data_IF_294381844723
#
_entry.id   IF_294381844723
#
_cell.length_a   1.000
_cell.length_b   1.000
_cell.length_c   1.000
_cell.angle_alpha   90.00
_cell.angle_beta   90.00
_cell.angle_gamma   90.00
#
_symmetry.space_group_name_H-M   'P 1'
#
loop_
_entity.id
_entity.type
_entity.pdbx_description
1 polymer ?
#
# COMPACT_ATOMS: atom_id res chain seq x y z
N UNK A 1 -14.66 -25.79 5.56
CA UNK A 1 -14.73 -24.92 4.64
C UNK A 1 -12.89 -24.53 4.51
N UNK A 2 -13.46 -24.11 2.87
CA UNK A 2 -11.81 -23.79 2.42
C UNK A 2 -11.65 -22.29 2.51
N UNK A 3 -10.39 -21.70 3.68
CA UNK A 3 -9.81 -21.30 4.20
C UNK A 3 -8.54 -20.40 2.97
N UNK A 4 -8.73 -19.19 2.87
CA UNK A 4 -7.87 -18.42 1.70
C UNK A 4 -6.50 -18.40 2.27
N UNK A 5 -5.07 -18.86 1.88
CA UNK A 5 -3.79 -18.55 2.16
C UNK A 5 -4.10 -17.60 2.12
N UNK A 6 -3.71 -16.25 3.17
CA UNK A 6 -3.15 -14.77 2.45
C UNK A 6 -1.83 -14.76 1.88
N UNK A 7 -0.91 -15.63 2.04
CA UNK A 7 -0.09 -15.55 0.93
C UNK A 7 0.18 -16.12 -0.08
N UNK A 8 -0.95 -16.76 -0.79
CA UNK A 8 -1.67 -17.01 -2.00
C UNK A 8 -1.42 -16.04 -2.92
N UNK A 9 -0.81 -16.40 -4.21
CA UNK A 9 -1.08 -15.20 -5.41
C UNK A 9 -2.19 -14.56 -5.69
N UNK A 10 -3.39 -15.49 -5.33
CA UNK A 10 -4.65 -15.46 -6.07
C UNK A 10 -4.87 -14.13 -5.02
N UNK A 11 -4.81 -14.40 -3.39
CA UNK A 11 -5.22 -13.37 -2.40
C UNK A 11 -4.21 -12.29 -2.78
N UNK A 12 -3.02 -12.16 -3.31
CA UNK A 12 -2.29 -11.10 -3.43
C UNK A 12 -2.34 -10.07 -4.80
N UNK A 13 -2.66 -10.92 -5.45
CA UNK A 13 -3.49 -10.41 -6.80
C UNK A 13 -5.16 -9.62 -6.77
N UNK A 14 -5.95 -10.55 -6.42
CA UNK A 14 -7.49 -9.78 -5.41
C UNK A 14 -6.98 -8.55 -5.28
N UNK A 15 -5.88 -8.81 -4.09
CA UNK A 15 -5.96 -7.05 -2.84
C UNK A 15 -4.99 -6.33 -3.69
N UNK A 16 -4.00 -6.41 -4.38
CA UNK A 16 -4.13 -5.54 -5.04
C UNK A 16 -4.41 -4.54 -5.93
N UNK A 17 -5.71 -5.19 -6.80
CA UNK A 17 -6.60 -5.03 -7.30
C UNK A 17 -7.53 -4.36 -6.85
N UNK A 18 -8.23 -4.77 -5.99
CA UNK A 18 -8.93 -4.23 -4.75
C UNK A 18 -8.03 -2.59 -4.43
N UNK A 19 -7.00 -2.71 -4.07
CA UNK A 19 -6.27 -1.21 -4.17
C UNK A 19 -6.85 -0.43 -5.13
N UNK A 20 -6.17 -0.70 -6.66
CA UNK A 20 -6.70 -0.62 -7.45
C UNK A 20 -7.91 0.31 -8.03
N UNK A 21 -8.80 -0.34 -7.38
CA UNK A 21 -9.94 -0.34 -7.93
C UNK A 21 -10.84 0.81 -6.73
N UNK A 22 -10.20 0.64 -5.49
CA UNK A 22 -10.48 1.97 -4.23
C UNK A 22 -9.30 3.20 -4.77
N UNK A 23 -8.42 3.35 -5.14
CA UNK A 23 -7.71 4.08 -5.42
C UNK A 23 -8.61 5.41 -6.98
N UNK A 24 -9.40 4.48 -7.92
CA UNK A 24 -9.77 4.75 -9.03
C UNK A 24 -10.78 5.75 -8.57
N UNK A 25 -11.95 4.65 -7.18
CA UNK A 25 -13.08 5.45 -6.71
C UNK A 25 -13.04 6.29 -5.95
N UNK A 26 -11.73 6.55 -5.27
CA UNK A 26 -11.33 7.65 -4.16
C UNK A 26 -10.91 8.59 -5.09
N UNK A 27 -10.39 8.91 -6.42
CA UNK A 27 -10.40 10.21 -7.13
C UNK A 27 -11.34 10.26 -7.99
N UNK A 28 -12.06 9.59 -8.37
CA UNK A 28 -13.53 9.40 -9.14
C UNK A 28 -14.47 10.65 -8.49
N UNK A 29 -14.40 10.33 -7.11
CA UNK A 29 -15.63 10.67 -6.22
C UNK A 29 -15.50 12.11 -5.75
N UNK A 30 -14.34 12.73 -5.58
CA UNK A 30 -14.21 14.12 -5.70
C UNK A 30 -14.39 15.25 -6.54
N UNK A 31 -13.93 14.46 -8.31
CA UNK A 31 -14.01 14.80 -9.18
C UNK A 31 -15.56 15.22 -9.90
N UNK A 32 -15.76 14.19 -9.59
CA UNK A 32 -17.83 14.19 -9.65
C UNK A 32 -18.37 15.37 -8.77
N UNK A 33 -18.19 15.21 -7.57
CA UNK A 33 -18.42 15.85 -6.25
C UNK A 33 -18.27 17.50 -6.92
N UNK A 34 -17.06 17.95 -7.31
CA UNK A 34 -16.59 19.45 -7.20
C UNK A 34 -16.98 19.24 -8.74
N UNK A 35 -16.98 18.87 -10.06
CA UNK A 35 -17.41 19.57 -11.46
C UNK A 35 -19.13 18.95 -11.55
N UNK A 36 -19.67 18.81 -10.31
CA UNK A 36 -21.32 18.36 -10.26
C UNK A 36 -21.62 17.68 -11.58
N UNK A 37 -21.03 16.36 -11.45
CA UNK A 37 -21.06 15.48 -13.24
C UNK A 37 -22.33 14.58 -12.63
N UNK A 38 -23.24 14.98 -13.32
CA UNK A 38 -24.57 13.98 -13.36
C UNK A 38 -24.37 12.77 -13.30
N UNK A 39 -24.16 11.86 -12.38
CA UNK A 39 -24.48 10.30 -12.37
C UNK A 39 -25.45 9.29 -13.36
N UNK A 40 -26.29 9.98 -12.87
CA UNK A 40 -27.72 9.55 -13.48
C UNK A 40 -27.53 9.54 -14.95
N UNK A 41 -27.09 10.52 -15.46
CA UNK A 41 -27.14 10.48 -17.05
C UNK A 41 -26.03 9.42 -17.96
N UNK A 42 -24.39 9.09 -17.03
CA UNK A 42 -23.71 8.72 -17.31
C UNK A 42 -23.46 7.55 -17.34
N UNK A 43 -23.90 6.42 -18.29
CA UNK A 43 -24.39 5.21 -18.14
C UNK A 43 -22.70 4.28 -17.74
N UNK A 44 -21.67 4.93 -18.18
CA UNK A 44 -20.31 4.28 -17.61
C UNK A 44 -20.11 5.03 -16.16
N UNK A 45 -20.36 5.80 -15.37
CA UNK A 45 -19.81 6.23 -14.52
C UNK A 45 -21.14 5.35 -13.48
N UNK A 46 -22.60 4.76 -13.80
CA UNK A 46 -23.58 4.14 -13.11
C UNK A 46 -23.19 2.88 -13.15
N UNK A 47 -22.45 1.95 -14.05
CA UNK A 47 -22.34 0.99 -14.22
C UNK A 47 -20.72 0.54 -13.18
N UNK A 48 -19.81 1.74 -13.16
CA UNK A 48 -18.70 1.66 -12.19
C UNK A 48 -19.19 1.69 -10.75
N UNK A 49 -19.92 2.72 -10.75
CA UNK A 49 -21.15 2.72 -9.21
C UNK A 49 -21.41 1.21 -8.91
N UNK A 50 -21.81 0.39 -9.57
CA UNK A 50 -22.69 -0.96 -9.24
C UNK A 50 -21.48 -1.58 -9.26
N UNK A 51 -20.20 -2.14 -10.01
CA UNK A 51 -19.01 -2.82 -9.70
C UNK A 51 -18.53 -2.70 -8.90
N UNK A 52 -18.35 -0.92 -8.21
CA UNK A 52 -17.45 -0.79 -6.85
C UNK A 52 -18.62 -1.35 -5.79
N UNK A 53 -19.47 -1.22 -5.89
CA UNK A 53 -20.56 -2.00 -4.49
C UNK A 53 -20.54 -3.19 -4.81
N UNK A 54 -20.42 -4.06 -5.95
CA UNK A 54 -20.53 -5.40 -5.66
C UNK A 54 -19.12 -5.88 -5.79
N UNK A 55 -18.19 -5.37 -5.58
CA UNK A 55 -17.13 -5.41 -5.39
C UNK A 55 -16.46 -5.20 -4.16
N UNK A 56 -16.79 -4.53 -3.48
CA UNK A 56 -16.34 -4.11 -2.36
C UNK A 56 -17.20 -5.71 -1.20
N UNK A 57 -18.14 -5.43 -1.49
CA UNK A 57 -19.42 -6.84 -1.47
C UNK A 57 -18.79 -8.35 -1.26
N UNK A 58 -18.54 -8.32 -2.11
CA UNK A 58 -17.42 -9.43 -2.57
C UNK A 58 -15.82 -9.39 -1.47
N UNK A 59 -15.75 -8.35 -1.60
CA UNK A 59 -14.68 -8.05 -0.74
C UNK A 59 -14.72 -8.37 0.93
N UNK A 60 -15.77 -8.37 1.06
CA UNK A 60 -15.94 -8.46 2.59
C UNK A 60 -16.42 -10.04 3.08
N UNK A 61 -16.85 -10.55 1.78
CA UNK A 61 -16.89 -12.18 1.77
C UNK A 61 -15.60 -12.86 1.70
N UNK A 62 -14.64 -12.74 0.98
CA UNK A 62 -13.51 -13.02 1.14
C UNK A 62 -12.54 -12.86 1.89
N UNK A 63 -13.09 -11.73 2.84
CA UNK A 63 -12.00 -11.52 4.45
C UNK A 63 -12.29 -12.22 5.09
N UNK A 64 -14.09 -12.78 5.32
CA UNK A 64 -14.26 -13.68 6.19
C UNK A 64 -13.96 -15.22 5.94
N UNK A 65 -12.94 -15.65 4.81
CA UNK A 65 -12.13 -16.55 4.74
C UNK A 65 -11.09 -16.69 4.26
N UNK A 66 -10.56 -15.13 4.78
CA UNK A 66 -8.65 -15.26 4.50
C UNK A 66 -8.33 -15.31 5.84
N UNK A 67 -7.55 -16.10 5.93
CA UNK A 67 -6.29 -16.48 7.00
C UNK A 67 -5.55 -15.40 7.36
N UNK A 68 -5.40 -15.46 8.93
CA UNK A 68 -4.99 -13.81 9.07
C UNK A 68 -3.46 -14.24 10.23
N UNK A 69 -2.52 -13.47 10.57
CA UNK A 69 -1.08 -13.34 11.43
C UNK A 69 -1.96 -13.18 12.74
N UNK A 70 -1.97 -14.45 13.51
CA UNK A 70 -1.44 -14.12 15.14
C UNK A 70 -0.37 -14.07 15.87
N UNK A 71 0.55 -13.41 16.08
CA UNK A 71 1.73 -13.51 16.85
C UNK A 71 2.91 -13.75 15.87
N UNK A 72 2.51 -14.03 14.44
CA UNK A 72 3.43 -14.39 13.23
C UNK A 72 2.78 -15.99 13.36
N UNK A 73 2.17 -16.52 13.99
CA UNK A 73 1.71 -17.63 13.29
C UNK A 73 0.53 -17.73 12.28
N UNK A 74 -0.07 -18.54 11.39
CA UNK A 74 -0.86 -18.42 10.52
C UNK A 74 -2.24 -19.50 10.70
N UNK A 75 -3.47 -18.56 11.21
CA UNK A 75 -4.80 -19.28 11.44
C UNK A 75 -5.49 -19.40 10.65
N UNK A 76 -5.67 -20.47 10.51
CA UNK A 76 -6.74 -21.24 9.13
C UNK A 76 -8.13 -21.98 9.58
N UNK A 77 -7.98 -21.97 10.67
CA UNK A 77 -9.36 -22.36 11.28
C UNK A 77 -10.64 -21.43 11.10
N UNK A 78 -11.67 -21.85 10.15
CA UNK A 78 -12.66 -20.62 9.72
C UNK A 78 -13.42 -20.02 10.62
N UNK A 79 -13.68 -20.79 11.74
CA UNK A 79 -14.23 -20.40 13.13
C UNK A 79 -13.47 -19.21 13.58
N UNK A 80 -12.85 -19.30 13.73
CA UNK A 80 -11.74 -18.41 14.50
C UNK A 80 -11.06 -16.85 13.36
N UNK A 81 -10.78 -17.57 12.43
CA UNK A 81 -11.36 -16.47 11.25
C UNK A 81 -12.15 -15.35 11.12
N UNK A 82 -13.41 -16.42 10.79
CA UNK A 82 -14.92 -15.53 10.59
C UNK A 82 -14.77 -14.54 11.83
N UNK A 83 -14.79 -15.18 13.51
CA UNK A 83 -14.70 -14.68 14.48
C UNK A 83 -13.82 -13.37 14.76
N UNK A 84 -12.85 -13.36 14.14
CA UNK A 84 -11.27 -12.55 14.33
C UNK A 84 -11.98 -11.21 13.33
N UNK A 85 -12.29 -11.45 12.54
CA UNK A 85 -13.01 -10.51 11.32
C UNK A 85 -14.25 -9.71 11.80
N UNK A 86 -15.40 -10.60 12.00
CA UNK A 86 -16.56 -10.14 12.89
C UNK A 86 -16.12 -8.93 14.25
N UNK A 87 -15.11 -9.33 14.89
CA UNK A 87 -15.02 -8.23 16.13
C UNK A 87 -14.03 -6.87 15.17
N UNK A 88 -13.70 -6.96 14.57
CA UNK A 88 -12.36 -6.26 14.35
C UNK A 88 -13.01 -5.04 12.98
N UNK A 89 -13.16 -5.30 12.10
CA UNK A 89 -12.87 -5.00 10.63
C UNK A 89 -14.97 -4.68 10.41
N UNK A 90 -15.67 -6.10 10.69
CA UNK A 90 -16.95 -6.05 10.24
C UNK A 90 -17.99 -4.83 10.54
N UNK A 91 -17.36 -4.24 11.67
CA UNK A 91 -18.58 -3.29 11.83
C UNK A 91 -18.84 -2.13 10.69
N UNK A 92 -16.93 -1.99 10.52
CA UNK A 92 -16.95 -1.15 9.85
C UNK A 92 -16.99 -1.00 8.50
N UNK A 93 -17.10 -1.98 8.04
CA UNK A 93 -17.60 -2.84 6.70
C UNK A 93 -19.29 -2.64 6.02
N UNK A 94 -20.00 -3.08 7.02
CA UNK A 94 -21.04 -3.11 6.86
C UNK A 94 -21.86 -1.73 7.13
N UNK A 95 -21.73 -0.93 7.75
CA UNK A 95 -21.79 1.05 7.66
C UNK A 95 -21.41 1.41 6.34
N UNK A 96 -19.93 0.51 5.58
CA UNK A 96 -19.84 0.79 4.23
C UNK A 96 -20.91 0.87 3.38
N UNK A 97 -20.52 -0.14 3.12
CA UNK A 97 -21.23 -1.51 2.60
C UNK A 97 -23.07 -0.89 2.21
N UNK A 98 -23.56 -0.18 3.25
CA UNK A 98 -24.67 0.17 3.30
C UNK A 98 -25.15 1.74 3.05
N UNK A 99 -23.90 2.81 3.07
CA UNK A 99 -23.71 4.18 2.35
C UNK A 99 -23.55 3.56 0.90
N UNK A 100 -22.83 2.45 0.56
CA UNK A 100 -22.71 2.20 -0.46
C UNK A 100 -23.82 2.00 -1.62
N UNK A 101 -24.35 0.85 -1.17
CA UNK A 101 -25.76 0.38 -1.85
C UNK A 101 -26.42 1.16 -1.67
N UNK A 102 -27.07 1.89 -0.67
CA UNK A 102 -28.20 3.17 -0.43
C UNK A 102 -27.23 4.18 -1.93
N UNK A 103 -26.17 4.57 -1.69
CA UNK A 103 -26.15 5.46 -2.17
C UNK A 103 -26.06 4.95 -4.13
N UNK A 104 -25.88 3.92 -4.47
CA UNK A 104 -25.85 3.54 -6.30
C UNK A 104 -27.48 3.23 -6.34
N UNK A 105 -28.59 2.26 -5.14
CA UNK A 105 -29.63 2.17 -5.58
C UNK A 105 -30.01 4.05 -5.36
N UNK A 106 -30.22 4.93 -5.00
CA UNK A 106 -31.15 6.13 -5.28
C UNK A 106 -30.63 6.74 -6.31
N UNK A 107 -28.92 6.63 -6.69
CA UNK A 107 -28.41 7.16 -7.88
C UNK A 107 -29.06 6.76 -9.13
N UNK A 108 -29.41 5.49 -9.24
CA UNK A 108 -29.66 4.50 -10.08
C UNK A 108 -31.05 4.64 -10.72
N UNK A 109 -31.84 5.30 -9.66
CA UNK A 109 -33.16 5.71 -9.96
C UNK A 109 -34.30 4.36 -9.50
N UNK A 110 -33.29 3.19 -9.24
CA UNK A 110 -34.30 2.06 -9.03
C UNK A 110 -35.82 2.30 -7.94
N UNK A 111 -34.87 2.97 -6.69
CA UNK A 111 -35.56 3.51 -5.42
C UNK A 111 -36.59 4.61 -5.92
N UNK A 112 -36.85 5.51 -7.13
CA UNK A 112 -37.54 6.24 -7.22
C UNK A 112 -38.74 5.85 -7.67
N UNK A 113 -39.22 4.51 -7.54
CA UNK A 113 -40.53 3.84 -8.02
C UNK A 113 -41.07 3.59 -6.24
N UNK A 114 -40.36 3.51 -5.70
CA UNK A 114 -40.79 3.77 -3.97
C UNK A 114 -41.29 5.10 -3.87
N UNK A 115 -42.55 5.69 -3.88
CA UNK A 115 -42.73 7.41 -3.67
C UNK A 115 -42.48 7.39 -1.98
N UNK A 116 -40.93 8.20 -1.58
CA UNK A 116 -41.12 9.01 -0.66
C UNK A 116 -41.93 10.32 -0.88
N UNK A 117 -43.29 10.19 -1.29
CA UNK A 117 -44.65 10.94 -1.20
C UNK A 117 -44.24 12.54 -0.32
N UNK A 118 -43.42 12.67 0.39
CA UNK A 118 -42.57 13.31 1.15
C UNK A 118 -41.30 13.90 0.73
N UNK A 119 -40.64 13.54 0.07
CA UNK A 119 -39.09 14.33 -0.16
C UNK A 119 -39.26 14.89 -1.37
N UNK A 120 -38.79 16.63 -0.99
CA UNK A 120 -39.02 17.33 -2.45
C UNK A 120 -37.78 16.72 -2.93
N UNK A 121 -37.42 17.26 -4.66
CA UNK A 121 -36.26 16.27 -5.45
C UNK A 121 -35.10 17.05 -5.09
N UNK A 122 -35.24 18.40 -4.82
CA UNK A 122 -34.17 19.50 -4.00
C UNK A 122 -33.50 18.49 -3.06
N UNK A 123 -34.37 17.64 -1.99
CA UNK A 123 -33.74 17.11 -0.38
C UNK A 123 -33.26 16.05 -1.35
N UNK A 124 -33.71 15.52 -2.37
CA UNK A 124 -33.21 14.01 -2.88
C UNK A 124 -31.43 14.55 -2.91
N UNK A 125 -31.22 15.45 -3.90
CA UNK A 125 -30.25 16.08 -4.42
C UNK A 125 -29.19 16.49 -3.08
N UNK A 126 -29.34 16.94 -2.48
CA UNK A 126 -28.72 16.80 -0.86
C UNK A 126 -28.04 15.59 -0.33
N UNK A 127 -29.02 14.79 -0.37
CA UNK A 127 -29.06 13.83 0.34
C UNK A 127 -28.00 12.93 -0.62
N UNK A 128 -28.02 12.64 -1.91
CA UNK A 128 -26.90 12.01 -2.57
C UNK A 128 -25.95 12.55 -2.73
N UNK A 129 -25.52 14.01 -2.38
CA UNK A 129 -24.18 14.67 -2.15
C UNK A 129 -23.79 14.28 -1.14
N UNK A 130 -24.41 13.98 0.09
CA UNK A 130 -23.83 13.31 1.64
C UNK A 130 -23.20 12.38 1.83
N UNK A 131 -24.13 11.55 0.73
CA UNK A 131 -24.02 10.19 0.96
C UNK A 131 -22.51 9.97 0.11
N UNK A 132 -22.27 10.66 -1.08
CA UNK A 132 -21.32 10.26 -1.90
C UNK A 132 -20.27 11.35 -0.95
N UNK A 133 -19.81 11.97 -0.28
CA UNK A 133 -19.33 12.85 0.76
C UNK A 133 -18.55 11.53 1.64
N UNK A 134 -19.72 10.61 2.22
CA UNK A 134 -19.93 9.83 3.15
C UNK A 134 -18.83 8.60 2.34
N UNK A 135 -18.82 8.06 1.44
CA UNK A 135 -17.65 7.62 0.41
C UNK A 135 -16.43 7.69 0.49
N UNK A 136 -15.76 9.07 1.22
CA UNK A 136 -14.42 9.56 1.18
C UNK A 136 -14.31 8.79 2.73
N UNK A 137 -14.78 7.99 3.62
CA UNK A 137 -14.49 7.02 4.91
C UNK A 137 -13.71 6.01 4.37
N UNK A 138 -14.19 5.35 3.25
CA UNK A 138 -13.63 4.41 2.08
C UNK A 138 -12.15 4.31 2.65
N UNK A 139 -11.45 5.50 2.45
CA UNK A 139 -9.86 5.28 2.56
C UNK A 139 -9.69 4.93 3.87
N UNK A 140 -10.26 4.34 4.78
CA UNK A 140 -9.72 3.52 6.14
C UNK A 140 -9.81 2.29 5.66
N UNK A 141 -9.57 1.76 4.46
CA UNK A 141 -9.45 0.78 3.86
C UNK A 141 -8.33 0.25 3.37
N UNK A 142 -7.61 1.37 2.98
CA UNK A 142 -6.64 1.45 2.58
C UNK A 142 -5.66 1.32 3.54
N UNK A 143 -5.89 1.79 5.08
CA UNK A 143 -4.72 1.50 6.10
C UNK A 143 -4.48 -0.10 5.59
N UNK A 144 -5.89 -1.20 5.78
CA UNK A 144 -6.03 -2.27 6.11
C UNK A 144 -5.03 -2.70 4.74
N UNK A 145 -5.28 -2.52 4.09
CA UNK A 145 -4.49 -2.86 2.81
C UNK A 145 -3.24 -2.67 3.17
N UNK A 146 -2.97 -1.45 3.62
CA UNK A 146 -0.82 -0.83 4.19
C UNK A 146 -0.84 -2.34 5.03
N UNK A 147 -1.49 -2.35 5.85
CA UNK A 147 -1.04 -3.71 7.03
C UNK A 147 -0.60 -5.05 6.33
N UNK A 148 -1.57 -4.96 5.61
CA UNK A 148 -1.73 -6.95 5.51
C UNK A 148 -0.19 -6.61 4.37
N UNK A 149 0.12 -5.43 3.84
CA UNK A 149 1.36 -5.39 2.54
C UNK A 149 2.60 -4.95 2.97
N UNK A 150 2.40 -4.28 4.17
CA UNK A 150 3.76 -4.51 4.58
C UNK A 150 4.44 -5.83 5.47
N UNK A 151 3.53 -6.35 5.66
CA UNK A 151 4.26 -7.29 6.68
C UNK A 151 5.01 -8.19 5.51
N UNK A 152 4.60 -8.13 3.98
CA UNK A 152 4.83 -9.14 3.05
C UNK A 152 6.08 -9.05 2.42
N UNK A 153 6.12 -7.34 2.10
CA UNK A 153 7.11 -6.96 1.11
C UNK A 153 8.75 -7.13 2.30
N UNK A 154 9.23 -7.43 3.14
CA UNK A 154 10.49 -7.44 3.88
C UNK A 154 11.54 -7.33 3.10
N UNK A 155 11.60 -7.85 2.00
CA UNK A 155 12.59 -7.90 1.12
C UNK A 155 13.47 -6.56 0.70
N UNK A 156 14.49 -6.49 1.98
CA UNK A 156 15.01 -5.07 1.45
C UNK A 156 14.87 -4.01 0.18
N UNK A 157 15.32 -4.27 -0.74
CA UNK A 157 15.97 -3.82 -2.43
C UNK A 157 14.50 -3.78 -2.63
N UNK A 158 13.82 -3.84 -2.94
CA UNK A 158 12.32 -4.19 -3.78
C UNK A 158 11.94 -3.13 -3.28
N UNK A 159 11.41 -3.22 -1.80
CA UNK A 159 10.62 -2.51 -0.91
C UNK A 159 10.72 -1.02 -0.98
N UNK A 160 12.19 -0.51 -1.09
CA UNK A 160 12.54 0.49 -0.57
C UNK A 160 12.04 1.16 -2.64
N UNK A 161 11.88 0.97 -3.40
CA UNK A 161 11.54 1.22 -5.04
C UNK A 161 10.03 1.21 -4.88
N UNK A 162 9.51 0.00 -4.60
CA UNK A 162 7.91 0.37 -4.45
C UNK A 162 7.63 1.24 -3.44
N UNK A 163 8.21 1.53 -2.17
CA UNK A 163 7.45 2.83 -1.28
C UNK A 163 7.73 3.76 -1.75
N UNK A 164 8.57 4.31 -2.55
CA UNK A 164 9.57 5.53 -2.85
C UNK A 164 8.34 5.77 -3.93
N UNK A 165 7.95 4.99 -5.06
CA UNK A 165 6.72 4.90 -6.18
C UNK A 165 5.24 4.99 -5.84
N UNK A 166 4.94 4.67 -4.51
CA UNK A 166 3.77 4.59 -3.80
C UNK A 166 3.57 6.32 -3.17
N UNK A 167 4.49 6.62 -2.80
CA UNK A 167 5.21 8.35 -1.95
C UNK A 167 4.30 8.84 -3.24
N UNK A 168 5.04 8.91 -4.23
CA UNK A 168 5.00 9.81 -5.42
C UNK A 168 3.41 9.87 -6.38
N UNK A 169 3.18 8.49 -5.72
CA UNK A 169 1.27 8.53 -6.65
C UNK A 169 0.46 8.69 -5.26
N UNK A 170 0.86 8.72 -4.18
CA UNK A 170 0.05 9.18 -3.34
C UNK A 170 0.07 11.17 -3.03
N UNK A 171 0.89 11.18 -3.72
CA UNK A 171 1.35 13.10 -3.46
C UNK A 171 0.31 13.33 -5.32
N UNK A 172 0.71 12.74 -5.89
CA UNK A 172 -0.24 13.46 -7.11
C UNK A 172 -1.84 13.32 -6.70
N UNK A 173 -2.56 11.98 -6.48
CA UNK A 173 -3.95 11.72 -6.01
C UNK A 173 -3.90 12.97 -4.81
N UNK A 174 -2.93 13.47 -3.70
CA UNK A 174 -3.45 14.64 -2.87
C UNK A 174 -3.59 15.40 -3.43
N UNK A 175 -2.63 15.89 -4.65
CA UNK A 175 -2.86 17.40 -5.12
C UNK A 175 -4.00 17.54 -5.84
N UNK A 176 -4.87 16.18 -6.72
CA UNK A 176 -5.71 16.02 -7.27
C UNK A 176 -6.83 16.80 -6.30
N UNK A 177 -7.02 15.92 -4.69
CA UNK A 177 -8.06 16.18 -3.94
C UNK A 177 -8.14 17.77 -3.73
N UNK A 178 -7.20 18.33 -3.41
CA UNK A 178 -6.74 20.02 -2.83
C UNK A 178 -7.29 20.63 -4.55
N UNK A 179 -6.79 20.04 -5.53
CA UNK A 179 -7.59 20.67 -6.57
C UNK A 179 -9.14 20.51 -6.91
N UNK A 180 -9.51 19.31 -6.37
CA UNK A 180 -10.70 19.20 -6.58
C UNK A 180 -12.00 20.15 -5.42
N UNK A 181 -11.08 20.39 -4.88
CA UNK A 181 -11.73 21.33 -3.04
C UNK A 181 -11.73 22.51 -3.67
N UNK A 182 -10.51 22.87 -4.46
CA UNK A 182 -10.46 24.21 -5.03
C UNK A 182 -11.19 24.79 -6.16
N UNK A 183 -11.29 23.88 -6.80
CA UNK A 183 -12.73 24.06 -7.78
C UNK A 183 -14.16 24.08 -6.98
N UNK A 184 -14.34 23.45 -6.37
CA UNK A 184 -15.46 23.12 -5.49
C UNK A 184 -15.90 24.54 -4.53
N UNK A 185 -14.64 24.78 -4.09
CA UNK A 185 -15.10 26.20 -2.96
C UNK A 185 -15.23 27.53 -4.59
N UNK A 186 -14.72 27.38 -5.40
CA UNK A 186 -15.07 28.67 -6.76
C UNK A 186 -15.94 28.03 -7.12
N UNK A 187 -16.72 26.95 -7.68
CA UNK A 187 -17.79 27.20 -8.01
C UNK A 187 -19.45 27.33 -7.25
N UNK A 188 -18.74 27.21 -5.92
CA UNK A 188 -19.98 27.03 -5.25
C UNK A 188 -21.15 28.49 -4.81
N UNK A 189 -20.46 29.45 -5.87
CA UNK A 189 -21.56 30.73 -6.04
C UNK A 189 -21.95 31.76 -4.30
N UNK A 190 -21.46 31.27 -3.52
CA UNK A 190 -21.18 32.01 -2.08
C UNK A 190 -19.94 32.46 -2.05
N UNK A 191 -19.89 33.57 -2.16
CA UNK A 191 -18.68 34.89 -2.09
C UNK A 191 -19.45 35.90 -1.73
N UNK A 192 -18.22 36.58 -0.97
CA UNK A 192 -17.99 38.11 -0.02
C UNK A 192 -18.35 38.96 -1.23
N UNK A 193 -17.63 38.98 -2.06
CA UNK A 193 -16.63 39.53 -3.01
C UNK A 193 -17.17 40.07 -4.37
N UNK A 194 -18.33 39.32 -4.53
CA UNK A 194 -18.97 38.87 -5.75
C UNK A 194 -18.08 38.55 -6.65
N UNK A 195 -16.54 37.30 -6.70
CA UNK A 195 -15.95 36.99 -7.87
C UNK A 195 -15.50 35.87 -7.26
N UNK A 196 -15.15 34.93 -7.83
CA UNK A 196 -14.06 34.11 -7.29
C UNK A 196 -12.57 33.96 -8.35
N UNK A 197 -12.05 32.98 -8.44
CA UNK A 197 -11.05 32.59 -9.00
C UNK A 197 -11.02 32.32 -10.52
N UNK A 198 -12.55 31.70 -10.39
CA UNK A 198 -13.04 31.01 -12.02
C UNK A 198 -13.51 32.29 -13.33
N UNK A 199 -13.31 33.47 -12.02
CA UNK A 199 -14.06 34.98 -12.90
C UNK A 199 -13.02 35.90 -13.83
N UNK A 200 -11.40 35.30 -13.49
CA UNK A 200 -10.87 35.25 -14.52
C UNK A 200 -10.95 35.84 -15.86
N UNK A 201 -10.92 36.40 -16.97
CA UNK A 201 -11.51 36.56 -18.54
C UNK A 201 -11.06 35.24 -19.20
N UNK A 202 -9.43 34.60 -18.78
CA UNK A 202 -9.35 33.61 -19.70
C UNK A 202 -9.51 32.47 -18.66
N UNK A 203 -10.48 31.89 -17.80
CA UNK A 203 -10.77 30.68 -17.21
C UNK A 203 -12.51 30.93 -17.34
N UNK A 204 -13.20 31.94 -17.38
CA UNK A 204 -14.50 32.20 -17.42
C UNK A 204 -15.10 31.28 -18.77
N UNK A 205 -14.42 31.41 -19.96
CA UNK A 205 -14.22 30.61 -21.02
C UNK A 205 -13.57 29.40 -21.40
N UNK A 206 -13.10 28.88 -20.60
CA UNK A 206 -12.11 27.51 -21.11
C UNK A 206 -12.69 26.57 -20.97
N UNK A 207 -12.08 25.43 -21.79
CA UNK A 207 -12.37 24.09 -21.46
C UNK A 207 -12.60 23.47 -19.78
N UNK A 208 -13.63 22.93 -19.24
CA UNK A 208 -13.57 21.79 -18.60
C UNK A 208 -12.27 20.94 -17.84
N UNK A 209 -11.66 20.65 -18.80
CA UNK A 209 -9.83 20.00 -19.11
C UNK A 209 -9.05 21.20 -18.40
N UNK A 210 -9.09 22.57 -18.90
CA UNK A 210 -8.42 23.24 -18.82
C UNK A 210 -8.49 23.83 -17.14
N UNK A 211 -9.94 24.35 -17.17
CA UNK A 211 -10.19 24.78 -15.67
C UNK A 211 -9.99 23.55 -14.34
N UNK A 212 -9.75 22.05 -15.24
CA UNK A 212 -8.91 21.46 -13.92
C UNK A 212 -7.52 20.95 -14.16
N UNK A 213 -6.71 21.32 -14.99
CA UNK A 213 -5.80 21.18 -15.32
C UNK A 213 -4.93 22.54 -14.27
N UNK A 214 -5.75 23.66 -14.41
CA UNK A 214 -5.40 25.17 -13.55
C UNK A 214 -5.55 24.92 -12.55
N UNK A 215 -7.13 23.95 -11.98
CA UNK A 215 -6.72 23.90 -10.29
C UNK A 215 -5.72 22.44 -9.76
N UNK A 216 -5.66 21.53 -10.82
CA UNK A 216 -4.49 20.87 -10.36
C UNK A 216 -3.18 21.44 -10.58
N UNK A 217 -2.71 22.53 -11.06
CA UNK A 217 -1.32 23.37 -11.13
C UNK A 217 -1.42 23.77 -9.88
N UNK A 218 -2.49 24.56 -9.60
CA UNK A 218 -2.65 25.49 -8.32
C UNK A 218 -2.33 24.68 -7.17
N UNK A 219 -2.94 23.75 -7.06
CA UNK A 219 -2.67 22.63 -5.90
C UNK A 219 -1.35 21.71 -5.94
N UNK A 220 -0.02 21.59 -7.05
CA UNK A 220 0.89 21.73 -6.94
C UNK A 220 1.53 22.92 -6.74
N UNK A 221 1.77 23.65 -6.85
CA UNK A 221 1.97 24.92 -6.19
C UNK A 221 1.96 25.05 -4.93
N UNK A 222 1.22 24.48 -4.11
CA UNK A 222 0.92 24.76 -2.97
C UNK A 222 2.20 23.86 -2.50
N UNK A 223 2.71 22.89 -2.63
CA UNK A 223 3.40 21.57 -2.44
C UNK A 223 4.61 22.16 -2.48
N UNK A 224 5.15 22.98 -3.82
CA UNK A 224 6.36 23.26 -4.33
C UNK A 224 6.75 24.41 -3.77
N UNK A 225 6.16 25.74 -3.41
CA UNK A 225 5.77 26.95 -3.45
C UNK A 225 6.33 27.72 -4.11
N UNK A 226 5.97 27.67 -5.48
CA UNK A 226 5.77 28.25 -6.98
C UNK A 226 5.11 29.12 -6.52
N UNK A 227 5.61 30.40 -7.94
CA UNK A 227 4.21 31.35 -8.59
C UNK A 227 3.49 31.10 -9.16
N UNK A 228 2.35 31.30 -9.00
CA UNK A 228 0.94 31.08 -10.21
C UNK A 228 0.07 32.36 -10.11
N UNK A 229 -0.34 32.64 -11.22
CA UNK A 229 -1.21 33.57 -11.63
C UNK A 229 -2.61 33.61 -11.31
N UNK A 230 -2.97 32.15 -10.43
CA UNK A 230 -4.30 31.90 -10.20
C UNK A 230 -4.60 32.23 -8.21
N UNK A 231 -5.25 33.77 -8.33
CA UNK A 231 -4.95 34.04 -6.86
C UNK A 231 -6.93 34.22 -6.53
N UNK A 232 -6.99 33.76 -5.13
CA UNK A 232 -8.06 34.12 -4.43
C UNK A 232 -8.92 35.39 -4.44
N UNK A 233 -9.81 35.42 -4.80
CA UNK A 233 -10.32 36.80 -4.64
C UNK A 233 -11.66 37.10 -3.77
N UNK A 234 -11.92 36.07 -2.78
CA UNK A 234 -12.96 36.22 -1.97
C UNK A 234 -12.30 35.48 -0.33
N UNK A 235 -13.33 36.02 0.81
CA UNK A 235 -12.75 35.54 1.79
C UNK A 235 -12.42 34.03 2.21
N UNK A 236 -13.75 33.00 1.51
CA UNK A 236 -13.54 31.46 1.56
C UNK A 236 -12.26 31.29 1.03
N UNK A 237 -12.38 31.21 -0.29
CA UNK A 237 -11.12 30.88 -1.20
C UNK A 237 -9.77 31.46 -0.52
N UNK A 238 -9.65 32.61 0.01
CA UNK A 238 -8.14 32.88 0.67
C UNK A 238 -7.96 32.39 1.70
N UNK A 239 -9.12 31.84 2.66
CA UNK A 239 -8.93 30.99 3.64
C UNK A 239 -8.26 29.68 3.43
N UNK A 240 -8.89 29.16 2.44
CA UNK A 240 -8.62 27.72 1.99
C UNK A 240 -6.63 28.13 1.31
N UNK A 241 -6.52 29.25 0.64
CA UNK A 241 -5.44 29.07 -0.20
C UNK A 241 -4.55 29.23 1.52
N UNK A 242 -4.55 29.61 2.40
CA UNK A 242 -3.75 29.46 3.70
C UNK A 242 -3.81 28.19 4.28
N UNK A 243 -4.44 27.92 4.34
CA UNK A 243 -4.90 26.15 5.00
C UNK A 243 -3.78 25.72 4.53
N UNK A 244 -4.10 25.52 2.89
CA UNK A 244 -3.72 24.62 1.17
C UNK A 244 -1.75 25.19 1.58
N UNK A 245 -2.02 26.57 1.82
CA UNK A 245 0.26 26.37 1.54
C UNK A 245 0.66 25.46 3.21
N UNK A 246 0.11 25.94 3.93
CA UNK A 246 0.61 25.24 5.30
C UNK A 246 0.61 23.85 5.13
N UNK A 247 -0.40 23.36 4.96
CA UNK A 247 -0.83 22.07 4.80
C UNK A 247 0.64 21.18 3.45
N UNK A 248 0.48 22.44 2.44
CA UNK A 248 1.52 21.83 1.44
C UNK A 248 3.13 21.69 1.94
N UNK A 249 3.33 22.58 2.66
CA UNK A 249 4.58 22.93 3.76
C UNK A 249 5.01 21.39 4.35
N UNK A 250 3.58 21.55 5.41
CA UNK A 250 4.15 20.39 6.02
C UNK A 250 4.43 18.79 4.83
N UNK A 251 3.36 18.26 4.25
CA UNK A 251 3.51 17.36 3.05
C UNK A 251 5.12 17.37 2.63
N UNK A 252 5.29 18.47 1.89
CA UNK A 252 6.58 18.58 1.31
C UNK A 252 8.21 18.21 2.20
N UNK A 253 7.71 18.89 3.38
CA UNK A 253 8.83 18.80 4.28
C UNK A 253 8.86 16.86 4.64
N UNK A 254 7.46 16.68 4.56
CA UNK A 254 7.94 15.20 5.15
C UNK A 254 8.35 14.29 4.12
N UNK A 255 7.21 14.40 2.76
CA UNK A 255 8.16 13.36 1.38
C UNK A 255 9.58 13.68 1.49
N UNK A 256 10.41 14.95 1.17
CA UNK A 256 11.67 15.38 1.53
C UNK A 256 12.40 14.28 2.78
N UNK A 257 12.01 14.24 3.44
CA UNK A 257 12.76 13.91 5.08
C UNK A 257 12.65 12.22 4.78
N UNK A 258 11.65 12.07 4.09
CA UNK A 258 11.42 10.81 4.08
C UNK A 258 12.11 9.98 2.83
N UNK A 259 12.15 10.50 1.68
CA UNK A 259 12.83 10.49 1.10
C UNK A 259 14.21 10.50 1.16
N UNK A 260 15.08 11.36 1.93
CA UNK A 260 15.83 11.69 2.32
C UNK A 260 16.42 10.31 3.02
N UNK A 261 16.20 10.56 4.04
CA UNK A 261 16.41 9.28 5.23
C UNK A 261 16.93 7.57 4.30
N UNK A 262 15.71 7.74 3.60
CA UNK A 262 16.06 6.26 2.47
C UNK A 262 17.06 6.37 1.26
N UNK A 263 17.72 7.60 1.38
CA UNK A 263 18.55 7.85 0.15
C UNK A 263 19.86 7.54 1.24
N UNK A 264 20.11 7.90 2.52
CA UNK A 264 20.84 7.80 3.68
C UNK A 264 21.18 6.83 3.55
N UNK A 265 20.17 6.01 3.93
CA UNK A 265 20.56 4.38 4.42
C UNK A 265 20.78 3.89 3.32
N UNK A 266 20.75 3.98 1.90
CA UNK A 266 21.06 3.17 0.87
C UNK A 266 22.77 3.62 0.69
N UNK A 267 23.07 4.82 0.78
CA UNK A 267 24.47 5.38 0.74
C UNK A 267 25.52 5.10 1.33
N UNK A 268 24.73 4.93 3.19
CA UNK A 268 25.71 3.95 4.04
C UNK A 268 26.07 2.34 3.78
N UNK A 269 25.11 1.46 3.29
CA UNK A 269 25.33 0.31 3.00
C UNK A 269 26.24 0.47 1.74
N UNK A 270 25.64 1.14 0.69
CA UNK A 270 27.08 1.66 -0.24
C UNK A 270 28.49 2.00 0.01
N UNK A 271 28.52 2.73 0.83
CA UNK A 271 29.62 3.51 1.65
C UNK A 271 30.53 2.72 2.12
N UNK A 272 29.62 1.42 3.14
CA UNK A 272 30.88 0.61 4.04
C UNK A 272 31.19 -0.55 2.85
N UNK A 273 30.25 -1.05 2.29
CA UNK A 273 30.69 -1.53 0.87
C UNK A 273 31.94 -1.53 0.60
N UNK A 274 32.15 -0.12 0.30
CA UNK A 274 32.98 0.67 -0.74
C UNK A 274 34.65 0.84 0.38
N UNK A 275 33.93 1.08 1.11
CA UNK A 275 35.30 1.26 2.55
C UNK A 275 36.16 -0.11 3.06
N UNK A 276 34.97 -1.12 3.11
CA UNK A 276 35.69 -2.64 2.95
C UNK A 276 36.85 -3.11 1.97
N UNK A 277 36.44 -2.83 0.59
CA UNK A 277 36.92 -2.52 -0.74
C UNK A 277 38.63 -2.19 -0.73
N UNK A 278 38.03 -0.94 0.21
CA UNK A 278 39.39 0.08 0.09
C UNK A 278 40.27 -0.33 1.01
N UNK A 279 39.69 -0.39 2.05
CA UNK A 279 40.32 -1.47 3.64
C UNK A 279 41.25 -2.74 2.81
N UNK A 280 40.64 -3.15 2.38
CA UNK A 280 41.41 -5.13 1.34
C UNK A 280 42.42 -3.80 0.73
N UNK A 281 42.35 -3.23 -0.49
CA UNK A 281 43.79 -2.72 -1.29
C UNK A 281 44.71 -2.35 -0.36
N UNK A 282 44.27 -1.52 0.99
CA UNK A 282 45.07 -0.81 1.90
C UNK A 282 46.40 -2.16 1.95
N UNK A 283 45.54 -3.10 2.82
CA UNK A 283 45.99 -4.06 3.67
C UNK A 283 46.95 -5.30 2.41
N UNK A 284 46.84 -5.28 0.70
CA UNK A 284 47.57 -5.75 0.19
C UNK A 284 48.09 -5.06 0.03
N UNK A 285 48.43 -3.76 -0.32
CA UNK A 285 49.13 -3.13 -0.45
C UNK A 285 50.51 -2.97 0.29
N UNK A 286 49.97 -3.08 1.36
CA UNK A 286 51.02 -2.87 2.37
C UNK A 286 52.00 -4.05 2.48
N UNK A 287 51.45 -5.33 2.41
CA UNK A 287 51.74 -6.48 2.34
C UNK A 287 52.91 -6.65 1.41
N UNK A 288 53.05 -5.88 0.20
CA UNK A 288 53.25 -6.17 -1.15
C UNK A 288 53.17 -7.50 -1.73
N UNK A 289 51.96 -7.52 -1.78
CA UNK A 289 51.47 -8.30 -2.85
C UNK A 289 51.46 -8.09 -4.72
N UNK A 290 51.89 -9.13 -5.08
CA UNK A 290 52.33 -9.37 -6.69
C UNK A 290 50.63 -8.13 -6.96
N UNK A 291 50.84 -7.60 -8.56
CA UNK A 291 49.20 -7.09 -9.03
C UNK A 291 48.22 -8.20 -9.45
N UNK A 292 48.65 -9.15 -10.06
CA UNK A 292 48.10 -10.49 -9.96
C UNK A 292 47.00 -10.70 -9.23
N UNK A 293 47.98 -11.08 -8.29
CA UNK A 293 47.07 -12.00 -7.15
C UNK A 293 46.02 -11.04 -6.39
N UNK A 294 46.42 -9.60 -6.35
CA UNK A 294 46.01 -8.41 -5.46
C UNK A 294 44.69 -7.91 -6.12
N UNK A 295 44.76 -8.17 -7.59
CA UNK A 295 44.05 -8.21 -8.81
C UNK A 295 42.81 -9.09 -8.37
N UNK A 296 42.99 -10.47 -8.68
CA UNK A 296 42.42 -11.56 -8.30
C UNK A 296 41.49 -11.75 -6.58
N UNK A 297 42.08 -11.14 -5.51
CA UNK A 297 41.30 -11.12 -4.93
C UNK A 297 40.54 -10.42 -4.78
N UNK A 298 41.10 -9.00 -4.80
CA UNK A 298 39.86 -8.33 -5.43
C UNK A 298 38.74 -8.27 -5.57
N UNK A 299 38.94 -8.91 -6.97
CA UNK A 299 37.43 -9.35 -8.10
C UNK A 299 36.77 -10.40 -7.11
N UNK A 300 37.50 -11.80 -6.51
CA UNK A 300 36.59 -12.68 -5.66
C UNK A 300 36.06 -12.15 -4.52
N UNK A 301 36.56 -11.11 -3.68
CA UNK A 301 35.79 -10.41 -2.45
C UNK A 301 34.50 -9.52 -2.98
N UNK A 302 34.75 -9.02 -4.38
CA UNK A 302 34.24 -8.20 -4.74
C UNK A 302 32.42 -8.69 -5.00
N UNK A 303 33.01 -10.16 -5.79
CA UNK A 303 31.66 -11.19 -5.74
C UNK A 303 31.14 -11.68 -4.77
N UNK A 304 32.03 -11.78 -4.01
CA UNK A 304 31.98 -12.85 -2.74
C UNK A 304 31.01 -11.91 -2.21
N UNK A 305 30.86 -10.31 -1.88
CA UNK A 305 30.29 -9.42 -1.37
C UNK A 305 28.87 -9.13 -1.73
N UNK A 306 28.64 -9.57 -3.18
CA UNK A 306 27.53 -9.16 -3.92
C UNK A 306 26.77 -10.26 -3.43
N UNK A 307 27.32 -11.73 -3.24
CA UNK A 307 26.61 -13.16 -2.82
C UNK A 307 26.28 -12.76 -1.34
N UNK A 308 25.35 -12.53 -0.60
CA UNK A 308 24.39 -13.16 0.32
C UNK A 308 25.50 -14.57 0.69
N UNK A 309 26.54 -14.12 1.59
CA UNK A 309 27.14 -15.62 2.50
C UNK A 309 25.54 -16.17 2.66
N UNK A 310 26.43 -17.78 2.56
CA UNK A 310 25.07 -18.58 3.07
C UNK A 310 24.69 -18.50 4.59
N UNK A 311 23.96 -18.26 5.07
CA UNK A 311 23.86 -17.93 5.99
C UNK A 311 23.78 -19.49 7.20
N UNK A 312 24.01 -19.97 7.87
CA UNK A 312 24.21 -20.90 8.37
C UNK A 312 23.19 -20.93 9.41
N UNK A 313 21.83 -21.49 10.12
CA UNK A 313 21.21 -21.71 10.97
C UNK A 313 21.45 -21.18 12.29
N UNK A 314 22.99 -21.76 12.57
CA UNK A 314 23.54 -21.07 13.89
C UNK A 314 23.68 -19.44 13.76
N UNK A 315 24.19 -19.17 12.82
CA UNK A 315 24.06 -17.37 12.59
C UNK A 315 23.27 -16.75 12.63
N UNK A 316 21.75 -16.94 13.09
CA UNK A 316 20.62 -16.17 12.74
C UNK A 316 20.37 -16.42 14.32
N UNK A 317 20.84 -15.14 14.68
CA UNK A 317 19.95 -14.86 16.71
C UNK A 317 18.21 -14.90 16.49
N UNK A 318 17.84 -14.66 15.21
CA UNK A 318 16.44 -14.18 15.82
C UNK A 318 15.78 -15.60 15.36
N UNK A 319 16.28 -16.85 14.79
CA UNK A 319 15.86 -18.16 15.39
C UNK A 319 15.52 -18.83 16.10
N UNK A 320 15.96 -17.95 17.20
CA UNK A 320 15.67 -18.32 18.72
C UNK A 320 14.48 -17.72 19.31
N UNK A 321 13.66 -16.87 18.71
CA UNK A 321 12.23 -16.29 18.58
C UNK A 321 11.59 -17.16 17.99
N UNK A 322 11.55 -18.21 17.00
CA UNK A 322 10.87 -18.83 16.55
C UNK A 322 9.83 -20.16 17.62
N UNK A 323 8.83 -20.36 17.29
CA UNK A 323 7.92 -21.58 18.28
C UNK A 323 8.65 -22.37 17.71
N UNK A 324 8.70 -23.64 19.11
CA UNK A 324 9.52 -25.32 18.62
C UNK A 324 9.12 -25.97 17.27
N UNK A 325 7.49 -25.19 17.13
CA UNK A 325 7.29 -26.41 16.04
C UNK A 325 7.16 -25.84 14.77
N UNK A 326 7.30 -24.53 14.54
CA UNK A 326 8.06 -24.11 13.09
C UNK A 326 9.70 -23.97 13.26
N UNK A 327 9.93 -24.20 14.08
CA UNK A 327 11.37 -24.48 13.88
C UNK A 327 12.08 -26.04 13.52
N UNK A 328 11.03 -27.15 13.96
CA UNK A 328 11.22 -27.96 13.69
C UNK A 328 10.36 -28.14 12.06
N UNK A 329 9.54 -27.76 11.50
CA UNK A 329 9.35 -27.53 10.45
C UNK A 329 10.53 -26.86 9.22
N UNK A 330 11.16 -26.31 10.15
CA UNK A 330 12.24 -24.93 8.92
C UNK A 330 13.22 -26.23 9.08
N UNK A 331 13.73 -26.84 10.19
CA UNK A 331 14.72 -28.02 10.47
C UNK A 331 14.27 -28.63 9.03
N UNK A 332 13.22 -29.63 9.23
CA UNK A 332 13.14 -30.88 8.67
C UNK A 332 13.11 -29.96 7.00
N UNK A 333 12.73 -29.38 6.69
CA UNK A 333 12.51 -28.25 5.17
C UNK A 333 14.27 -28.23 5.08
N UNK A 334 14.99 -27.41 5.75
CA UNK A 334 16.08 -27.40 5.37
C UNK A 334 16.93 -28.59 5.53
N UNK A 335 17.14 -30.04 5.81
CA UNK A 335 17.83 -30.96 6.05
C UNK A 335 17.26 -32.25 5.09
N UNK A 336 16.23 -31.50 4.89
CA UNK A 336 15.19 -33.19 3.98
C UNK A 336 15.56 -32.92 2.21
N UNK A 337 15.78 -31.71 2.58
CA UNK A 337 16.96 -31.78 0.77
C UNK A 337 17.84 -31.97 0.69
N UNK A 338 18.65 -31.52 1.88
CA UNK A 338 20.04 -32.03 1.60
C UNK A 338 20.16 -34.09 1.82
N UNK A 339 19.18 -34.45 2.46
CA UNK A 339 19.29 -36.13 2.63
C UNK A 339 19.08 -36.66 2.15
N UNK A 340 18.19 -35.99 0.68
CA UNK A 340 16.92 -36.61 -0.35
C UNK A 340 18.24 -36.52 -1.49
N UNK A 341 18.85 -35.90 -1.51
CA UNK A 341 20.35 -35.83 -2.47
C UNK A 341 21.25 -36.60 -2.41
N UNK A 342 21.56 -37.93 -1.59
CA UNK A 342 21.89 -39.34 -1.61
C UNK A 342 20.77 -40.55 -1.67
N UNK A 343 21.47 -40.98 -2.30
CA UNK A 343 20.53 -42.18 -2.65
C UNK A 343 20.14 -43.18 -1.87
N UNK A 344 20.73 -43.44 -0.53
CA UNK A 344 20.71 -44.62 0.41
C UNK A 344 19.69 -43.60 1.60
N UNK A 345 19.48 -42.32 1.99
CA UNK A 345 18.21 -41.56 2.53
C UNK A 345 16.99 -41.69 1.46
N UNK A 346 16.93 -41.67 0.37
CA UNK A 346 16.31 -41.58 -0.65
C UNK A 346 15.35 -43.37 -0.69
N UNK A 347 16.13 -44.37 -0.65
CA UNK A 347 15.83 -45.81 -0.26
C UNK A 347 14.47 -45.92 0.83
N UNK A 348 15.73 -45.61 1.70
CA UNK A 348 15.06 -45.33 3.28
C UNK A 348 14.02 -44.73 3.78
N UNK A 349 13.87 -43.32 2.96
CA UNK A 349 12.72 -42.36 3.01
C UNK A 349 10.95 -43.06 2.31
N UNK A 350 11.43 -44.06 1.61
CA UNK A 350 10.54 -44.72 0.76
C UNK A 350 9.96 -46.04 1.45
N UNK A 351 10.62 -46.80 2.19
CA UNK A 351 10.86 -47.72 3.18
C UNK A 351 9.76 -47.33 4.73
N UNK A 352 9.98 -46.23 5.21
CA UNK A 352 9.56 -45.54 6.32
C UNK A 352 9.43 -43.84 6.00
N UNK A 353 8.06 -43.87 6.44
CA UNK A 353 7.61 -42.12 5.75
C UNK A 353 7.86 -41.26 7.31
N UNK A 354 8.08 -41.60 8.35
CA UNK A 354 8.62 -40.97 9.39
C UNK A 354 9.98 -40.98 9.50
N UNK A 355 10.99 -41.81 9.13
CA UNK A 355 12.40 -41.91 9.05
C UNK A 355 13.13 -40.41 9.12
N UNK A 356 12.31 -39.70 7.92
CA UNK A 356 13.02 -38.02 7.78
C UNK A 356 12.58 -37.08 9.13
N UNK A 357 11.78 -37.17 9.51
CA UNK A 357 10.95 -36.71 10.96
C UNK A 357 12.09 -37.20 11.77
N UNK A 358 12.17 -38.28 12.44
CA UNK A 358 12.94 -38.57 13.50
C UNK A 358 13.98 -38.22 13.45
N UNK A 359 14.67 -38.60 12.12
CA UNK A 359 16.44 -38.50 11.63
C UNK A 359 16.64 -36.39 12.13
N UNK A 360 15.56 -35.66 11.47
CA UNK A 360 15.85 -34.42 11.47
C UNK A 360 15.53 -33.73 12.78
N UNK A 361 14.34 -34.30 13.67
CA UNK A 361 14.27 -33.66 14.73
C UNK A 361 14.38 -34.55 16.17
N UNK A 362 14.78 -35.74 16.24
CA UNK A 362 15.48 -36.06 17.24
C UNK A 362 16.88 -37.00 17.52
N UNK A 363 17.03 -37.38 16.01
CA UNK A 363 18.69 -37.59 16.06
C UNK A 363 19.68 -37.28 15.69
N UNK A 364 19.46 -35.77 14.95
CA UNK A 364 20.71 -34.99 14.83
C UNK A 364 21.01 -33.79 15.39
N UNK A 365 21.43 -33.62 16.89
CA UNK A 365 21.52 -32.69 17.46
C UNK A 365 22.92 -32.18 16.80
N UNK A 366 22.59 -31.18 16.13
CA UNK A 366 23.82 -30.18 14.91
C UNK A 366 24.16 -29.17 16.57
N UNK A 367 25.37 -29.37 16.36
CA UNK A 367 26.69 -28.93 17.28
C UNK A 367 26.95 -27.80 15.98
N UNK A 368 26.40 -26.74 17.03
CA UNK A 368 26.96 -25.24 16.08
C UNK A 368 28.31 -25.17 17.18
N UNK A 369 29.19 -24.68 16.18
CA UNK A 369 30.81 -24.48 16.93
C UNK A 369 30.72 -23.39 18.19
N UNK A 370 29.92 -22.56 18.74
CA UNK A 370 29.75 -21.34 19.31
C UNK A 370 28.57 -21.25 20.51
N UNK A 371 28.49 -22.57 20.93
CA UNK A 371 27.09 -22.70 21.72
C UNK A 371 27.67 -23.17 23.47
N UNK A 372 29.27 -23.10 23.43
CA UNK A 372 29.85 -22.71 24.85
C UNK A 372 29.92 -21.46 25.30
N UNK A 373 29.11 -20.91 25.49
CA UNK A 373 28.71 -19.81 26.93
C UNK A 373 27.41 -19.90 27.46
#
# INVERSE_FOLDING_TARGET
>A
ACVLNPDSITCLVFQTFGVMVLLMDLSLTPFVLAWDVSVESSQALLLFAWFTCAFFTLDIAVSLITGYYHDGELEMDPSRVATHYLKTWFKVDIVLAVIDWTNTLFTSGVVNGFSLTGFGIARLIRFTRILRVFRMTRLVRLFRYFEHMYGRFSMTGVYWLFNSGLVLIFTVWFCHLIACVWYAIGSSGVNDTGSSWLDNRHLAAASPAFLYVSALHWAVVQITLGGIDIVASNTSERLFNIFAVFLGVIFSSSCVSYLSATLIRQQVQYSERTTQLRTLQRFLRQHRVEASLAARVQRQVSARMQRTSELKYGDVEALRHVSSDINQELHLSFFTRILLSHASFRAWARVNCGFLQDLCVHSVRFHYPFQDD
#
